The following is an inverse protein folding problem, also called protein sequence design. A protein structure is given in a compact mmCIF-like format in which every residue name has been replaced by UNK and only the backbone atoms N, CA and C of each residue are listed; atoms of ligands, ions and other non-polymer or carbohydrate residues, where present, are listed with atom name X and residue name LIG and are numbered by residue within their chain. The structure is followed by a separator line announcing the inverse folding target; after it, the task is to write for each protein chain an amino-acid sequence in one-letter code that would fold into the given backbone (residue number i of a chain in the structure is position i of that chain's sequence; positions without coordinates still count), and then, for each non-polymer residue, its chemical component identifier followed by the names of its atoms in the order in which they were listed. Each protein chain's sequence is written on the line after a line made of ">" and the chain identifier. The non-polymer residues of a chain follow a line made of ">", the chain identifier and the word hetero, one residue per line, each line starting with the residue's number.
data_IF_169400251197
#
_entry.id   IF_169400251197
#
_cell.length_a   1.000
_cell.length_b   1.000
_cell.length_c   1.000
_cell.angle_alpha   90.00
_cell.angle_beta   90.00
_cell.angle_gamma   90.00
#
_symmetry.space_group_name_H-M   'P 1'
#
loop_
_entity.id
_entity.type
_entity.pdbx_description
1 polymer ?
#
# COMPACT_ATOMS: atom_id res chain seq x y z
N UNK A 1 22.14 28.02 7.37
CA UNK A 1 22.00 26.84 6.64
C UNK A 1 20.72 25.92 6.58
N UNK A 2 19.35 25.80 6.06
CA UNK A 2 18.31 25.11 6.60
C UNK A 2 17.72 25.28 5.33
N UNK A 3 17.84 25.57 4.38
CA UNK A 3 16.86 25.51 3.46
C UNK A 3 16.68 24.17 2.14
N UNK A 4 17.36 23.23 2.58
CA UNK A 4 17.21 21.88 1.27
C UNK A 4 16.16 21.01 1.78
N UNK A 5 16.04 21.23 3.09
CA UNK A 5 14.90 19.70 3.45
C UNK A 5 13.29 19.77 2.90
N UNK A 6 12.76 20.38 2.30
CA UNK A 6 11.54 20.87 1.39
C UNK A 6 11.48 20.99 0.02
N UNK A 7 11.97 20.75 -0.86
CA UNK A 7 12.55 20.72 -2.45
C UNK A 7 12.73 18.84 -2.50
N UNK A 8 13.56 18.07 -1.67
CA UNK A 8 14.21 16.67 -1.70
C UNK A 8 13.11 16.21 -2.38
N UNK A 9 13.30 15.84 -4.04
CA UNK A 9 12.56 14.93 -4.85
C UNK A 9 12.26 13.56 -4.41
N UNK A 10 13.39 13.22 -3.00
CA UNK A 10 13.26 11.57 -2.64
C UNK A 10 11.92 11.69 -1.64
N UNK A 11 11.92 13.01 -0.71
CA UNK A 11 10.65 13.31 0.25
C UNK A 11 9.30 13.20 -0.54
N UNK A 12 9.53 14.05 -1.74
CA UNK A 12 7.88 13.38 -2.19
C UNK A 12 7.94 12.34 -2.91
N UNK A 13 8.82 11.41 -3.47
CA UNK A 13 8.61 10.41 -4.11
C UNK A 13 8.54 9.25 -2.50
N UNK A 14 9.17 9.20 -1.38
CA UNK A 14 8.48 8.57 -0.28
C UNK A 14 7.03 8.83 -0.14
N UNK A 15 6.58 10.12 -0.13
CA UNK A 15 5.40 10.19 0.66
C UNK A 15 4.55 9.67 -0.86
N UNK A 16 4.38 9.46 -2.05
CA UNK A 16 4.18 8.89 -3.07
C UNK A 16 3.69 7.42 -2.82
N UNK A 17 5.27 6.45 -2.39
CA UNK A 17 5.43 5.12 -1.87
C UNK A 17 4.63 4.96 -0.97
N UNK A 18 4.65 6.03 -0.02
CA UNK A 18 3.94 5.54 1.32
C UNK A 18 2.09 5.20 0.72
N UNK A 19 1.61 6.51 -0.18
CA UNK A 19 0.31 6.93 -0.35
C UNK A 19 -0.03 5.82 -1.38
N UNK A 20 0.93 4.94 -1.95
CA UNK A 20 0.41 4.16 -3.21
C UNK A 20 0.49 2.74 -2.26
N UNK A 21 1.65 2.64 -1.35
CA UNK A 21 1.20 1.34 -0.15
C UNK A 21 0.04 1.03 0.52
N UNK A 22 -0.54 2.45 1.14
CA UNK A 22 -2.03 2.45 1.61
C UNK A 22 -3.19 2.17 0.39
N UNK A 23 -2.89 2.27 -1.06
CA UNK A 23 -3.86 1.89 -1.77
C UNK A 23 -3.91 0.32 -2.05
N UNK A 24 -2.71 -0.36 -1.79
CA UNK A 24 -2.72 -1.96 -1.83
C UNK A 24 -3.31 -2.38 -1.10
N UNK A 25 -3.27 -1.64 0.42
CA UNK A 25 -4.21 -2.34 1.02
C UNK A 25 -5.36 -2.32 1.53
N UNK A 26 -6.16 -1.26 0.93
CA UNK A 26 -7.57 -0.90 0.76
C UNK A 26 -8.20 -1.60 -0.31
N UNK A 27 -7.19 -1.80 -1.36
CA UNK A 27 -7.48 -2.96 -2.67
C UNK A 27 -7.80 -4.43 -2.05
N UNK A 28 -6.85 -5.00 -1.66
CA UNK A 28 -6.75 -6.15 -0.83
C UNK A 28 -7.68 -6.28 -0.08
N UNK A 29 -8.24 -5.61 1.58
CA UNK A 29 -9.12 -5.50 2.01
C UNK A 29 -10.39 -6.20 1.27
N UNK A 30 -10.85 -4.95 0.24
CA UNK A 30 -11.63 -4.83 -0.81
C UNK A 30 -12.26 -6.42 -1.26
N UNK A 31 -10.77 -6.83 -2.24
CA UNK A 31 -11.08 -8.42 -2.96
C UNK A 31 -11.27 -9.19 -1.47
N UNK A 32 -10.57 -9.22 -0.44
CA UNK A 32 -11.03 -10.00 0.49
C UNK A 32 -12.54 -10.26 1.35
N UNK A 33 -13.18 -9.07 1.71
CA UNK A 33 -14.08 -8.71 1.72
C UNK A 33 -15.25 -9.46 0.32
N UNK A 34 -15.08 -9.29 -0.93
CA UNK A 34 -15.49 -9.88 -2.15
C UNK A 34 -15.64 -11.17 -2.28
N UNK A 35 -14.17 -11.35 -2.11
CA UNK A 35 -14.45 -12.86 -2.56
C UNK A 35 -15.12 -13.40 -1.02
N UNK A 36 -15.15 -13.08 0.10
CA UNK A 36 -15.88 -13.50 1.67
C UNK A 36 -17.49 -13.27 0.99
N UNK A 37 -17.87 -12.42 0.44
CA UNK A 37 -18.96 -12.53 -0.15
C UNK A 37 -19.61 -13.78 -1.09
N UNK A 38 -18.84 -13.45 -2.17
CA UNK A 38 -18.50 -14.57 -3.15
C UNK A 38 -19.11 -16.30 -2.65
N UNK A 39 -18.31 -16.44 -1.59
CA UNK A 39 -18.29 -17.50 -1.11
C UNK A 39 -19.30 -17.93 -0.16
N UNK A 40 -19.15 -16.87 0.57
CA UNK A 40 -21.09 -16.64 1.44
C UNK A 40 -22.52 -17.03 0.54
N UNK A 41 -22.96 -16.31 -0.60
CA UNK A 41 -23.53 -16.82 -1.75
C UNK A 41 -22.92 -18.64 -2.27
N UNK A 42 -22.03 -18.97 -2.49
CA UNK A 42 -22.01 -20.10 -3.02
C UNK A 42 -21.93 -21.12 -1.94
N UNK A 43 -22.08 -20.97 -0.61
CA UNK A 43 -21.98 -22.13 0.98
C UNK A 43 -23.61 -21.77 1.43
N UNK A 44 -24.27 -20.57 1.47
CA UNK A 44 -25.48 -20.50 1.67
C UNK A 44 -26.51 -20.88 0.87
N UNK A 45 -26.47 -21.12 -0.15
CA UNK A 45 -27.23 -22.57 -1.21
C UNK A 45 -27.75 -23.24 0.07
N UNK A 46 -29.14 -23.05 0.01
CA UNK A 46 -30.56 -24.25 0.26
C UNK A 46 -31.07 -24.31 1.46
N UNK A 47 -30.26 -24.18 2.60
CA UNK A 47 -30.66 -24.49 4.19
C UNK A 47 -31.28 -23.33 4.91
N UNK A 48 -32.48 -23.13 5.07
CA UNK A 48 -32.85 -21.89 5.81
C UNK A 48 -33.34 -22.12 7.09
N UNK A 49 -32.28 -22.68 8.26
CA UNK A 49 -32.61 -23.06 9.66
C UNK A 49 -31.27 -22.98 10.57
N UNK A 50 -30.06 -22.29 10.33
CA UNK A 50 -28.79 -22.02 10.65
C UNK A 50 -28.25 -20.87 10.87
N UNK A 51 -29.29 -19.20 10.68
CA UNK A 51 -28.60 -18.49 9.60
C UNK A 51 -28.11 -17.34 10.92
N UNK A 52 -28.39 -17.28 12.37
CA UNK A 52 -27.75 -16.46 13.65
C UNK A 52 -25.86 -16.57 13.53
N UNK A 53 -26.00 -17.63 14.19
CA UNK A 53 -24.49 -17.98 14.59
C UNK A 53 -23.23 -18.18 13.46
N UNK A 54 -23.54 -18.55 12.29
CA UNK A 54 -22.67 -19.03 11.43
C UNK A 54 -22.30 -17.68 10.67
N UNK A 55 -22.96 -16.37 10.40
CA UNK A 55 -22.91 -15.70 9.92
C UNK A 55 -22.28 -14.55 10.85
N UNK A 56 -22.00 -14.21 11.72
CA UNK A 56 -21.48 -13.62 13.08
C UNK A 56 -20.24 -14.48 12.96
N UNK A 57 -19.43 -15.59 12.52
CA UNK A 57 -18.82 -16.07 12.94
C UNK A 57 -18.07 -15.77 11.83
N UNK A 58 -18.68 -15.79 10.40
CA UNK A 58 -17.92 -15.69 9.36
C UNK A 58 -17.66 -14.70 8.65
N UNK A 59 -18.34 -13.65 9.72
CA UNK A 59 -18.10 -12.27 8.73
C UNK A 59 -17.00 -11.45 9.98
N UNK A 60 -16.55 -11.99 11.01
CA UNK A 60 -15.67 -11.46 12.18
C UNK A 60 -14.69 -12.88 11.65
N UNK A 61 -14.56 -13.57 10.94
CA UNK A 61 -13.35 -14.45 10.95
C UNK A 61 -12.68 -13.26 9.07
N UNK A 62 -13.55 -12.88 8.43
CA UNK A 62 -12.85 -11.80 7.35
C UNK A 62 -12.85 -10.91 7.45
N UNK A 63 -12.88 -10.08 8.58
CA UNK A 63 -12.78 -8.80 9.09
C UNK A 63 -11.50 -9.31 9.81
N UNK A 64 -11.20 -10.26 10.71
CA UNK A 64 -9.91 -10.49 11.02
C UNK A 64 -9.11 -10.95 10.44
N UNK A 65 -9.26 -12.08 8.90
CA UNK A 65 -8.41 -11.60 8.07
C UNK A 65 -8.16 -10.65 7.23
N UNK A 66 -8.77 -9.79 6.72
CA UNK A 66 -8.49 -8.71 5.81
C UNK A 66 -8.25 -7.35 7.30
N UNK A 67 -8.15 -7.50 7.98
CA UNK A 67 -7.11 -6.59 9.42
C UNK A 67 -6.19 -7.33 9.81
N UNK A 68 -5.95 -8.32 9.60
CA UNK A 68 -4.57 -9.02 10.00
C UNK A 68 -3.42 -9.15 8.48
N UNK A 69 -4.35 -9.31 7.44
CA UNK A 69 -3.46 -8.97 6.45
C UNK A 69 -3.50 -6.94 5.79
N UNK A 70 -4.01 -6.47 5.95
CA UNK A 70 -4.00 -5.03 6.31
C UNK A 70 -2.69 -4.64 6.69
N UNK A 71 -2.45 -5.51 7.84
CA UNK A 71 -1.20 -5.08 9.11
C UNK A 71 0.10 -5.70 8.64
N UNK A 72 0.26 -6.57 8.23
CA UNK A 72 1.00 -7.95 8.05
C UNK A 72 1.80 -7.90 6.30
N UNK A 73 0.26 -7.51 5.51
CA UNK A 73 1.38 -7.62 4.24
C UNK A 73 2.11 -6.58 3.82
N UNK A 74 2.02 -4.93 4.78
CA UNK A 74 2.96 -4.10 4.28
C UNK A 74 4.31 -4.29 5.21
N UNK A 75 4.46 -5.24 6.54
CA UNK A 75 5.34 -5.50 6.92
C UNK A 75 6.34 -6.60 6.55
N UNK A 76 5.40 -8.35 5.62
CA UNK A 76 6.30 -8.56 4.97
C UNK A 76 6.55 -8.87 3.37
N UNK A 77 5.63 -7.83 2.52
CA UNK A 77 5.78 -7.57 1.06
C UNK A 77 6.40 -6.32 0.86
N UNK A 78 6.19 -5.71 1.84
CA UNK A 78 7.02 -4.09 1.41
C UNK A 78 8.19 -3.60 2.39
N UNK A 79 9.06 -4.85 1.96
CA UNK A 79 10.34 -4.55 3.06
C UNK A 79 10.58 -3.51 2.45
N UNK A 80 12.10 -2.99 3.18
CA UNK A 80 12.83 -1.66 2.82
C UNK A 80 13.67 -1.46 1.79
N UNK A 81 13.68 -2.79 1.20
CA UNK A 81 14.30 -3.19 0.19
C UNK A 81 13.53 -1.94 -1.26
N UNK A 82 11.86 -2.70 -1.39
CA UNK A 82 11.08 -2.73 -2.19
C UNK A 82 10.63 -1.19 -2.22
N UNK A 83 10.31 -0.45 -0.99
CA UNK A 83 10.68 0.88 -0.83
C UNK A 83 11.71 1.90 -1.44
N UNK A 84 12.58 1.63 -0.48
CA UNK A 84 14.09 1.89 -1.35
C UNK A 84 14.01 2.18 -2.88
N UNK A 85 13.76 0.74 -3.51
CA UNK A 85 13.50 0.60 -5.11
C UNK A 85 12.67 1.33 -5.81
N UNK A 86 11.45 1.44 -5.43
CA UNK A 86 9.98 2.57 -5.95
C UNK A 86 10.45 3.80 -5.16
N UNK A 87 11.14 4.32 -4.19
CA UNK A 87 11.93 5.99 -4.06
C UNK A 87 12.73 6.01 -5.25
N UNK A 88 13.51 5.02 -5.74
CA UNK A 88 14.54 5.74 -6.50
C UNK A 88 13.89 5.05 -7.74
N UNK A 89 13.08 4.39 -8.02
CA UNK A 89 12.30 4.48 -9.52
C UNK A 89 11.65 5.78 -9.88
N UNK A 90 10.96 5.70 -8.84
CA UNK A 90 10.01 7.60 -9.23
C UNK A 90 10.82 8.71 -9.17
N UNK A 91 12.36 8.79 -7.98
CA UNK A 91 13.42 9.94 -8.01
C UNK A 91 13.76 9.95 -9.69
N UNK A 92 14.05 8.53 -10.04
CA UNK A 92 15.30 8.59 -11.55
C UNK A 92 13.76 9.23 -12.45
N UNK A 93 12.58 8.60 -12.81
CA UNK A 93 11.36 9.13 -13.30
C UNK A 93 11.29 10.54 -13.53
N UNK A 94 11.00 11.35 -12.09
CA UNK A 94 10.62 12.38 -12.14
C UNK A 94 11.42 13.17 -11.59
N UNK A 95 12.88 13.46 -11.24
CA UNK A 95 13.98 13.69 -10.33
C UNK A 95 15.25 13.54 -11.63
N UNK A 96 14.55 13.91 -12.60
CA UNK A 96 15.45 14.67 -13.87
C UNK A 96 16.92 15.40 -12.70
N UNK A 97 17.72 15.93 -12.75
CA UNK A 97 18.76 17.21 -12.17
C UNK A 97 17.86 18.06 -12.40
N UNK A 98 17.26 19.44 -11.75
CA UNK A 98 17.12 20.00 -11.80
C UNK A 98 18.22 21.19 -12.48
N UNK A 99 17.40 21.72 -13.56
CA UNK A 99 18.65 22.35 -14.60
C UNK A 99 19.84 23.86 -13.10
N UNK A 100 18.98 23.73 -12.50
CA UNK A 100 20.01 24.31 -11.28
C UNK A 100 20.71 23.63 -10.98
N UNK A 101 21.10 22.52 -10.44
CA UNK A 101 21.88 21.05 -9.99
C UNK A 101 23.24 21.07 -10.89
N UNK A 102 22.52 20.83 -11.77
CA UNK A 102 23.42 20.88 -13.32
C UNK A 102 24.49 21.95 -13.09
N UNK A 103 24.44 23.19 -13.14
CA UNK A 103 24.68 24.39 -12.79
C UNK A 103 26.12 24.67 -11.69
N UNK A 104 25.39 23.81 -10.65
CA UNK A 104 26.34 23.88 -8.95
C UNK A 104 27.48 22.99 -9.29
N UNK A 105 27.75 22.18 -10.28
CA UNK A 105 28.95 20.89 -10.77
C UNK A 105 29.83 21.65 -11.06
N UNK A 106 29.57 21.89 -12.07
CA UNK A 106 30.29 23.44 -12.99
C UNK A 106 31.31 24.24 -11.69
N UNK A 107 30.92 24.81 -11.31
CA UNK A 107 30.97 25.75 -10.58
C UNK A 107 32.40 25.18 -9.34
N UNK A 108 32.24 24.00 -9.50
CA UNK A 108 32.94 23.67 -7.91
C UNK A 108 34.39 22.76 -8.53
N UNK A 109 34.80 22.93 -9.42
CA UNK A 109 35.95 22.48 -10.19
C UNK A 109 36.88 23.64 -10.29
#
# INVERSE_FOLDING_TARGET
>A
MQHSKYNDPRARAKKAVRELKGFYIHLFVYFSVVVGLIAMDWFTGKDDSSFGISWGILFWGIGVLAHGCAVYIPYVFFNSAWEKRMVQKIVNKYGKPSPSDAHYKDRSN
#
